data_IF_216022855947
#
_entry.id   IF_216022855947
#
_cell.length_a   1.000
_cell.length_b   1.000
_cell.length_c   1.000
_cell.angle_alpha   90.00
_cell.angle_beta   90.00
_cell.angle_gamma   90.00
#
_symmetry.space_group_name_H-M   'P 1'
#
loop_
_entity.id
_entity.type
_entity.pdbx_description
1 polymer ?
#
# COMPACT_ATOMS: atom_id res chain seq x y z
N UNK A 1 -23.93 9.31 -23.84
CA UNK A 1 -23.19 8.80 -23.08
C UNK A 1 -22.04 9.89 -22.32
N UNK A 2 -23.15 10.19 -20.89
CA UNK A 2 -21.87 11.23 -20.21
C UNK A 2 -20.66 10.57 -19.54
N UNK A 3 -19.88 11.94 -20.06
CA UNK A 3 -18.49 11.47 -18.93
C UNK A 3 -19.15 11.98 -17.84
N UNK A 4 -18.84 11.16 -16.73
CA UNK A 4 -19.29 11.07 -15.17
C UNK A 4 -17.42 11.68 -14.87
N UNK A 5 -17.40 13.34 -14.70
CA UNK A 5 -16.36 13.93 -14.41
C UNK A 5 -16.55 13.26 -13.00
N UNK A 6 -14.97 12.72 -12.80
CA UNK A 6 -14.85 12.30 -11.78
C UNK A 6 -14.14 14.07 -11.16
N UNK A 7 -15.06 13.55 -9.69
CA UNK A 7 -14.58 14.51 -8.53
C UNK A 7 -13.24 14.79 -7.99
N UNK A 8 -12.81 15.75 -8.38
CA UNK A 8 -11.31 15.87 -7.47
C UNK A 8 -11.29 16.70 -6.28
N UNK A 9 -11.39 15.81 -5.12
CA UNK A 9 -10.96 16.02 -3.41
C UNK A 9 -9.94 16.55 -3.44
N UNK A 10 -8.64 16.54 -3.94
CA UNK A 10 -7.60 17.05 -3.43
C UNK A 10 -6.25 17.03 -4.52
N UNK A 11 -6.01 18.30 -4.88
CA UNK A 11 -5.22 19.08 -6.32
C UNK A 11 -4.04 18.89 -5.51
N UNK A 12 -2.87 19.08 -6.22
CA UNK A 12 -1.44 19.75 -5.97
C UNK A 12 -0.71 20.14 -7.24
N UNK A 13 -0.38 21.11 -6.99
CA UNK A 13 0.13 22.11 -8.20
C UNK A 13 1.24 22.39 -8.60
N UNK A 14 2.14 22.15 -9.31
CA UNK A 14 3.70 22.57 -8.97
C UNK A 14 4.34 22.68 -7.73
N UNK A 15 3.95 21.88 -7.03
CA UNK A 15 4.50 21.93 -5.57
C UNK A 15 6.11 21.82 -5.47
N UNK A 16 7.05 22.82 -4.64
CA UNK A 16 8.03 21.91 -4.07
C UNK A 16 8.26 22.09 -2.78
N UNK A 17 8.53 21.21 -1.99
CA UNK A 17 8.89 20.49 -0.51
C UNK A 17 9.80 20.54 -0.11
N UNK A 18 10.16 21.12 0.77
CA UNK A 18 11.29 20.68 1.75
C UNK A 18 11.45 21.37 3.15
N UNK A 19 12.79 21.24 3.86
CA UNK A 19 12.72 21.60 5.41
C UNK A 19 14.03 22.79 5.50
N UNK A 20 14.22 23.39 6.33
CA UNK A 20 15.11 24.22 6.82
C UNK A 20 15.71 23.57 7.55
N UNK A 21 17.21 23.73 7.66
CA UNK A 21 18.31 22.79 8.55
C UNK A 21 19.49 24.18 8.65
N UNK A 22 19.04 24.57 10.09
CA UNK A 22 20.14 25.70 10.03
C UNK A 22 20.05 27.12 8.86
N UNK A 23 20.94 26.78 8.47
CA UNK A 23 20.66 28.07 6.85
C UNK A 23 20.70 27.77 5.98
N UNK A 24 20.72 26.15 5.78
CA UNK A 24 20.58 25.68 4.36
C UNK A 24 19.23 25.22 4.25
N UNK A 25 18.89 25.26 3.09
CA UNK A 25 17.25 24.97 2.51
C UNK A 25 17.84 23.48 1.39
N UNK A 26 17.21 22.63 2.65
CA UNK A 26 16.95 20.66 2.03
C UNK A 26 15.65 20.45 0.82
N UNK A 27 15.97 20.79 -0.13
CA UNK A 27 14.48 20.19 -1.12
C UNK A 27 14.45 18.74 -1.21
N UNK A 28 12.95 18.18 -1.05
CA UNK A 28 12.72 17.02 -0.61
C UNK A 28 12.05 16.53 -1.80
N UNK A 29 11.17 17.36 -2.41
CA UNK A 29 10.32 16.96 -3.78
C UNK A 29 10.20 18.51 -4.43
N UNK A 30 9.96 18.53 -5.57
CA UNK A 30 9.86 19.62 -6.60
C UNK A 30 8.57 19.04 -7.88
N UNK A 31 8.39 19.93 -8.45
CA UNK A 31 7.38 20.13 -9.59
C UNK A 31 6.42 18.72 -9.33
N UNK A 32 5.71 18.47 -8.21
CA UNK A 32 4.76 17.85 -8.01
C UNK A 32 3.21 18.16 -8.59
N UNK A 33 2.61 17.78 -9.26
CA UNK A 33 0.94 17.85 -9.77
C UNK A 33 0.70 16.44 -9.58
N UNK A 34 -0.59 16.78 -8.57
CA UNK A 34 -1.36 15.42 -8.25
C UNK A 34 -2.53 15.57 -8.48
N UNK A 35 -3.39 14.55 -8.15
CA UNK A 35 -5.15 14.76 -7.91
C UNK A 35 -5.44 13.39 -7.63
N UNK A 36 -6.49 13.52 -6.34
CA UNK A 36 -6.89 12.18 -5.63
C UNK A 36 -8.45 12.86 -5.94
N UNK A 37 -9.23 11.40 -6.54
CA UNK A 37 -10.51 11.46 -6.79
C UNK A 37 -11.12 10.94 -5.57
N UNK A 38 -12.63 11.28 -5.87
CA UNK A 38 -13.42 11.33 -4.92
C UNK A 38 -14.31 9.82 -5.16
N UNK A 39 -14.56 8.68 -4.50
CA UNK A 39 -14.53 7.10 -4.68
C UNK A 39 -13.70 6.47 -5.08
N UNK A 40 -12.46 6.78 -5.28
CA UNK A 40 -11.33 5.59 -5.21
C UNK A 40 -10.09 5.88 -4.23
N UNK A 41 -10.00 4.75 -4.23
CA UNK A 41 -8.41 4.40 -3.57
C UNK A 41 -7.19 4.41 -4.38
N UNK A 42 -6.58 5.14 -3.92
CA UNK A 42 -5.57 5.48 -4.43
C UNK A 42 -4.28 4.96 -3.72
N UNK A 43 -2.65 4.67 -3.83
CA UNK A 43 -1.96 4.10 -3.26
C UNK A 43 -0.51 4.92 -3.37
N UNK A 44 -0.17 5.39 -2.49
CA UNK A 44 1.11 5.77 -2.81
C UNK A 44 2.39 5.43 -2.45
N UNK A 45 3.24 4.67 -3.61
CA UNK A 45 4.16 4.35 -3.49
C UNK A 45 5.44 4.55 -3.89
N UNK A 46 6.66 4.19 -3.58
CA UNK A 46 7.83 4.60 -3.40
C UNK A 46 8.82 4.06 -2.51
N UNK A 47 9.84 4.69 -2.72
CA UNK A 47 11.45 3.87 -2.04
C UNK A 47 11.21 4.71 -0.43
N UNK A 48 11.86 3.77 0.69
CA UNK A 48 12.41 4.69 1.46
C UNK A 48 12.44 5.93 1.57
N UNK A 49 12.47 7.15 2.19
CA UNK A 49 13.47 8.19 2.15
C UNK A 49 12.71 9.11 1.07
N UNK A 50 12.59 9.10 -0.08
CA UNK A 50 11.53 9.28 -0.68
C UNK A 50 10.93 10.88 -0.98
N UNK A 51 10.37 11.18 0.07
CA UNK A 51 9.71 11.94 0.76
C UNK A 51 8.51 11.94 0.36
N UNK A 52 7.55 10.66 0.99
CA UNK A 52 6.27 10.29 0.98
C UNK A 52 5.60 10.80 1.96
N UNK A 53 6.44 11.10 3.60
CA UNK A 53 6.08 11.47 4.66
C UNK A 53 5.90 12.99 4.66
N UNK A 54 7.02 13.94 3.64
CA UNK A 54 6.77 15.34 3.35
C UNK A 54 5.75 15.37 2.81
N UNK A 55 5.24 14.97 1.69
CA UNK A 55 4.11 14.85 0.68
C UNK A 55 2.57 14.95 1.59
N UNK A 56 2.19 13.57 2.44
CA UNK A 56 1.73 13.71 3.80
C UNK A 56 1.63 15.24 4.56
N UNK A 57 2.95 15.47 5.02
CA UNK A 57 2.73 16.28 6.19
C UNK A 57 2.12 17.62 5.33
N UNK A 58 2.69 17.99 4.27
CA UNK A 58 2.29 19.05 3.51
C UNK A 58 0.46 19.05 2.85
N UNK A 59 -0.06 18.07 2.60
CA UNK A 59 -1.64 17.68 2.58
C UNK A 59 -2.24 18.01 4.02
N UNK A 60 -1.31 17.70 5.11
CA UNK A 60 -2.12 17.69 6.13
C UNK A 60 -1.55 19.23 6.76
N UNK A 61 -1.01 19.98 6.35
CA UNK A 61 -0.73 21.42 6.25
C UNK A 61 0.15 21.35 7.74
N UNK A 62 0.63 20.83 7.69
CA UNK A 62 1.55 20.38 9.12
C UNK A 62 2.99 21.60 8.08
N UNK A 63 3.11 21.26 6.99
CA UNK A 63 4.60 22.22 6.22
C UNK A 63 3.83 22.95 4.92
N UNK A 64 4.66 24.04 5.10
CA UNK A 64 3.69 24.78 3.84
C UNK A 64 4.89 24.56 2.63
N UNK A 65 4.40 24.30 1.77
CA UNK A 65 4.76 24.38 0.03
C UNK A 65 5.66 25.56 0.08
N UNK A 66 6.86 25.54 -0.45
CA UNK A 66 7.84 26.51 -0.95
C UNK A 66 7.68 27.34 -2.31
N UNK A 67 6.94 26.42 -3.06
CA UNK A 67 6.18 26.93 -4.52
C UNK A 67 5.16 25.57 -4.57
N UNK A 68 3.88 26.66 -5.26
CA UNK A 68 2.47 25.60 -5.98
C UNK A 68 1.89 25.88 -4.46
N UNK A 69 0.52 25.13 -4.95
CA UNK A 69 -0.38 25.05 -3.89
C UNK A 69 -1.07 23.58 -3.89
N UNK A 70 -2.11 23.39 -2.58
CA UNK A 70 -2.87 22.32 -2.31
C UNK A 70 -4.24 22.91 -1.90
N UNK A 71 -4.99 21.94 -3.20
CA UNK A 71 -6.30 22.50 -3.22
C UNK A 71 -7.36 21.37 -2.84
N UNK A 72 -7.70 21.85 -1.63
CA UNK A 72 -9.21 20.50 -1.54
C UNK A 72 -10.22 21.05 -1.56
N UNK A 73 -11.09 20.35 -2.61
CA UNK A 73 -11.89 20.66 -3.40
C UNK A 73 -12.21 22.32 -4.03
N UNK A 74 -11.28 22.75 -4.73
CA UNK A 74 -11.06 24.28 -4.82
C UNK A 74 -10.35 25.01 -3.92
N UNK A 75 -10.30 24.79 -2.46
CA UNK A 75 -9.80 25.91 -1.90
C UNK A 75 -8.85 25.69 -1.51
N UNK A 76 -7.62 26.36 -1.43
CA UNK A 76 -6.19 26.56 -0.45
C UNK A 76 -6.17 26.04 1.08
N UNK A 77 -5.17 24.84 0.88
CA UNK A 77 -5.41 24.26 2.74
C UNK A 77 -4.50 25.59 3.55
N UNK A 78 -4.07 26.11 2.50
CA UNK A 78 -3.20 27.61 3.24
C UNK A 78 -4.43 28.27 4.00
N UNK A 79 -5.30 28.32 3.87
CA UNK A 79 -6.52 29.71 4.10
C UNK A 79 -7.63 28.86 4.64
N UNK A 80 -7.45 27.50 5.36
CA UNK A 80 -8.36 26.36 6.29
C UNK A 80 -7.49 26.48 7.58
N UNK A 81 -8.19 26.88 8.87
CA UNK A 81 -7.67 26.96 10.17
C UNK A 81 -7.49 25.15 9.88
N UNK A 82 -6.85 24.68 11.49
CA UNK A 82 -6.61 23.68 11.89
C UNK A 82 -8.12 22.95 12.43
N UNK A 83 -8.80 23.57 12.58
CA UNK A 83 -9.87 23.02 12.89
C UNK A 83 -10.64 22.52 11.63
N UNK A 84 -10.95 23.29 10.83
CA UNK A 84 -11.48 22.81 9.08
C UNK A 84 -11.15 22.31 8.99
N UNK A 85 -9.69 22.32 8.60
CA UNK A 85 -8.62 20.99 7.93
C UNK A 85 -9.30 19.66 8.42
N UNK A 86 -9.30 19.74 10.14
CA UNK A 86 -9.90 18.50 10.77
C UNK A 86 -10.60 17.98 10.64
N UNK A 87 -11.73 18.76 9.93
CA UNK A 87 -12.93 18.61 9.36
C UNK A 87 -13.19 17.69 7.93
N UNK A 88 -12.35 18.25 6.89
CA UNK A 88 -12.11 17.76 6.22
C UNK A 88 -11.32 16.70 5.83
N UNK A 89 -10.29 16.18 6.45
CA UNK A 89 -9.17 15.23 6.10
C UNK A 89 -9.41 14.30 7.43
N UNK A 90 -9.37 13.07 7.34
CA UNK A 90 -9.67 11.56 8.39
C UNK A 90 -8.04 11.45 8.21
N UNK A 91 -7.24 11.05 9.43
CA UNK A 91 -6.00 10.56 9.51
C UNK A 91 -5.93 9.12 10.00
N UNK A 92 -5.53 8.11 9.34
CA UNK A 92 -4.59 6.87 10.50
C UNK A 92 -3.41 6.63 10.08
N UNK A 93 -2.86 7.09 11.61
CA UNK A 93 -1.35 6.94 11.47
C UNK A 93 -0.64 5.93 11.85
N UNK A 94 0.74 5.33 11.54
CA UNK A 94 1.15 3.86 11.37
C UNK A 94 1.46 3.82 13.23
N UNK A 95 1.66 4.49 13.66
CA UNK A 95 1.71 4.20 15.72
C UNK A 95 0.85 5.49 16.49
N UNK A 96 -0.37 5.08 16.40
CA UNK A 96 -1.15 5.47 17.38
C UNK A 96 -0.77 5.18 19.06
N UNK A 97 -0.48 5.94 19.93
CA UNK A 97 -0.72 5.84 21.25
C UNK A 97 -1.85 6.20 21.55
N UNK A 98 -2.39 4.52 22.41
CA UNK A 98 -3.45 4.24 23.06
C UNK A 98 -3.40 4.15 24.69
N UNK A 99 -4.21 5.10 25.74
CA UNK A 99 -4.65 4.57 26.98
C UNK A 99 -4.78 3.07 26.79
N UNK A 100 -4.43 1.85 27.57
CA UNK A 100 -4.69 0.50 27.44
C UNK A 100 -5.45 0.52 27.81
N UNK A 101 -6.87 0.97 28.65
CA UNK A 101 -8.44 1.02 29.11
C UNK A 101 -9.08 1.65 28.54
N UNK A 102 -8.84 2.20 27.02
CA UNK A 102 -9.86 2.45 26.31
C UNK A 102 -10.81 1.52 25.67
N UNK A 103 -12.15 1.47 25.40
CA UNK A 103 -12.74 0.57 24.52
C UNK A 103 -12.63 1.36 23.22
N UNK A 104 -13.21 0.48 22.35
CA UNK A 104 -13.14 0.52 20.55
C UNK A 104 -13.87 1.45 20.15
N UNK A 105 -15.15 1.67 21.39
CA UNK A 105 -16.78 2.30 21.12
C UNK A 105 -16.04 4.16 21.63
N UNK A 106 -15.34 4.44 22.72
CA UNK A 106 -14.13 5.29 23.14
C UNK A 106 -13.58 5.74 22.23
N UNK A 107 -12.75 4.72 21.43
CA UNK A 107 -11.49 5.00 20.67
C UNK A 107 -12.43 6.00 19.27
N UNK A 108 -13.12 5.33 18.80
CA UNK A 108 -13.98 5.56 17.46
C UNK A 108 -14.75 7.02 17.93
N UNK A 109 -15.79 7.27 19.36
CA UNK A 109 -15.91 8.32 19.76
C UNK A 109 -15.15 9.68 19.61
N UNK A 110 -13.71 9.42 19.81
CA UNK A 110 -12.92 10.78 19.75
C UNK A 110 -12.43 10.96 18.36
N UNK A 111 -13.22 10.19 16.87
CA UNK A 111 -13.21 10.64 15.94
C UNK A 111 -14.21 11.77 15.42
N UNK A 112 -15.06 12.32 16.61
CA UNK A 112 -15.87 13.19 17.04
C UNK A 112 -15.50 14.58 17.37
N UNK A 113 -14.54 14.42 17.90
CA UNK A 113 -13.81 15.35 18.28
C UNK A 113 -13.47 17.07 17.76
N UNK A 114 -13.77 16.90 16.19
CA UNK A 114 -13.25 18.35 15.21
C UNK A 114 -15.02 18.88 15.52
N UNK A 115 -15.24 18.17 15.75
CA UNK A 115 -17.09 18.32 15.45
C UNK A 115 -17.88 18.64 17.22
N UNK A 116 -17.55 18.28 17.88
CA UNK A 116 -17.85 18.81 19.65
C UNK A 116 -17.69 20.29 19.49
N UNK A 117 -18.21 20.48 20.40
CA UNK A 117 -17.28 21.80 21.69
C UNK A 117 -16.40 21.52 22.55
N UNK A 118 -16.35 22.70 23.26
CA UNK A 118 -14.85 22.45 23.86
C UNK A 118 -15.33 21.53 25.27
N UNK A 119 -16.74 21.22 25.51
CA UNK A 119 -16.87 20.20 26.68
C UNK A 119 -16.80 18.52 26.30
N UNK A 120 -16.23 18.48 24.75
CA UNK A 120 -16.31 17.10 24.17
C UNK A 120 -17.79 16.61 24.12
N UNK A 121 -18.91 17.05 24.79
CA UNK A 121 -19.78 16.12 24.44
C UNK A 121 -20.85 15.71 23.39
N UNK A 122 -20.65 14.53 23.16
CA UNK A 122 -21.58 13.68 22.05
C UNK A 122 -23.09 14.21 21.64
N UNK A 123 -23.91 15.04 20.78
CA UNK A 123 -25.05 15.27 20.72
C UNK A 123 -25.61 13.21 19.87
N UNK A 124 -26.84 13.30 19.67
CA UNK A 124 -27.65 12.49 19.34
C UNK A 124 -26.85 11.95 17.75
N UNK A 125 -26.58 13.13 16.99
CA UNK A 125 -26.40 12.63 15.80
C UNK A 125 -24.52 12.32 15.44
N UNK A 126 -24.06 12.85 16.65
CA UNK A 126 -22.58 12.02 16.62
C UNK A 126 -22.50 10.41 17.11
N UNK A 127 -23.72 10.28 17.70
CA UNK A 127 -23.54 8.95 18.57
C UNK A 127 -23.69 7.90 17.30
N UNK A 128 -24.90 8.29 16.78
CA UNK A 128 -25.52 8.02 15.28
C UNK A 128 -24.42 7.35 14.16
N UNK A 129 -23.55 8.70 13.83
CA UNK A 129 -22.49 8.28 12.99
C UNK A 129 -21.24 7.23 13.83
N UNK A 130 -20.73 7.61 15.04
CA UNK A 130 -19.91 6.58 16.06
C UNK A 130 -20.50 5.33 15.59
N UNK A 131 -21.87 4.85 15.54
CA UNK A 131 -22.74 3.48 15.32
C UNK A 131 -22.50 3.03 13.99
N UNK A 132 -22.82 4.09 13.27
CA UNK A 132 -22.56 3.72 11.25
C UNK A 132 -21.01 4.05 11.62
N UNK A 133 -19.93 4.01 11.80
CA UNK A 133 -18.63 3.94 11.69
C UNK A 133 -18.44 2.14 12.18
N UNK A 134 -18.98 1.85 13.39
CA UNK A 134 -18.28 1.18 13.64
C UNK A 134 -19.74 -0.58 12.85
N UNK A 135 -20.29 0.22 12.67
CA UNK A 135 -20.93 -1.32 11.57
C UNK A 135 -20.31 -1.06 9.76
N UNK A 136 -19.86 0.05 9.62
CA UNK A 136 -19.59 -0.19 8.73
C UNK A 136 -17.97 -0.63 8.27
N UNK A 137 -17.46 -0.55 9.66
CA UNK A 137 -15.96 -1.44 9.96
C UNK A 137 -16.24 -2.94 9.90
N UNK A 138 -17.61 -3.33 10.12
CA UNK A 138 -17.90 -4.52 10.31
C UNK A 138 -17.58 -4.78 12.09
N UNK A 139 -17.11 -4.02 13.10
CA UNK A 139 -16.63 -4.32 13.94
C UNK A 139 -17.86 -3.79 15.73
N UNK A 140 -18.76 -3.71 15.45
CA UNK A 140 -19.51 -3.22 16.36
C UNK A 140 -19.64 -4.24 17.64
N UNK A 141 -19.64 -5.49 17.15
CA UNK A 141 -19.33 -6.64 18.43
C UNK A 141 -18.22 -6.59 19.27
N UNK A 142 -17.50 -5.08 18.85
CA UNK A 142 -16.20 -4.59 19.79
C UNK A 142 -16.02 -4.10 20.50
N UNK A 143 -17.41 -3.32 20.45
CA UNK A 143 -17.81 -1.54 21.01
C UNK A 143 -17.26 -1.66 22.48
N UNK A 144 -17.51 -2.61 23.43
CA UNK A 144 -17.05 -2.36 24.59
C UNK A 144 -15.79 -3.07 25.11
N UNK A 145 -15.24 -3.58 23.94
CA UNK A 145 -13.79 -4.76 24.32
C UNK A 145 -12.82 -3.47 24.75
N UNK A 146 -11.76 -3.91 25.38
CA UNK A 146 -10.52 -2.47 25.46
C UNK A 146 -10.03 -2.98 24.19
N UNK A 147 -9.00 -2.16 23.97
CA UNK A 147 -8.01 -2.04 22.75
C UNK A 147 -6.69 -2.93 23.33
N UNK A 148 -6.48 -2.83 24.10
CA UNK A 148 -5.41 -4.12 24.95
C UNK A 148 -6.37 -5.67 24.82
N UNK A 149 -7.42 -5.96 24.06
CA UNK A 149 -7.67 -7.17 24.69
C UNK A 149 -8.35 -7.67 23.25
N UNK A 150 -8.20 -6.94 22.44
CA UNK A 150 -8.35 -7.59 20.63
C UNK A 150 -7.08 -7.29 19.74
N UNK A 151 -7.38 -8.38 18.50
CA UNK A 151 -6.07 -8.70 17.55
C UNK A 151 -5.99 -7.05 17.28
N UNK A 152 -4.09 -6.86 16.63
CA UNK A 152 -4.11 -6.27 15.68
C UNK A 152 -4.92 -5.69 14.44
N UNK A 153 -5.79 -6.46 13.96
CA UNK A 153 -6.45 -6.67 12.33
C UNK A 153 -7.67 -5.47 13.27
N UNK A 154 -7.93 -6.40 13.75
CA UNK A 154 -9.14 -5.64 15.10
C UNK A 154 -9.11 -4.07 15.52
N UNK A 155 -7.41 -4.14 16.17
CA UNK A 155 -7.19 -2.73 16.36
C UNK A 155 -7.25 -1.77 15.39
N UNK A 156 -6.91 -2.37 13.91
CA UNK A 156 -6.56 -1.49 12.92
C UNK A 156 -8.21 -1.12 12.16
N UNK A 157 -8.86 -2.01 12.27
CA UNK A 157 -10.41 -1.87 11.59
C UNK A 157 -11.10 -0.23 12.73
N UNK A 158 -10.75 -0.56 13.99
CA UNK A 158 -10.85 0.40 15.23
C UNK A 158 -10.07 2.15 14.93
N UNK A 159 -9.10 2.08 14.13
CA UNK A 159 -8.70 3.21 14.24
C UNK A 159 -9.32 3.70 12.61
N UNK A 160 -9.67 2.59 11.62
CA UNK A 160 -10.05 2.99 10.69
C UNK A 160 -11.88 3.79 10.78
N UNK A 161 -12.27 2.86 11.69
CA UNK A 161 -13.67 3.45 12.13
C UNK A 161 -13.81 4.44 12.94
N UNK A 162 -12.40 5.28 13.75
CA UNK A 162 -12.29 6.27 14.40
C UNK A 162 -12.66 7.68 12.80
N UNK A 163 -11.28 7.41 12.09
CA UNK A 163 -11.36 8.28 11.10
C UNK A 163 -12.50 8.01 10.07
N UNK A 164 -13.58 7.08 9.98
CA UNK A 164 -14.68 7.37 9.15
C UNK A 164 -15.44 8.24 10.39
N UNK A 165 -15.41 7.99 11.86
CA UNK A 165 -16.54 8.79 12.61
C UNK A 165 -16.19 9.96 12.12
N UNK A 166 -14.73 10.57 12.04
CA UNK A 166 -14.38 11.86 11.84
C UNK A 166 -14.86 12.34 10.36
N UNK A 167 -15.82 11.62 9.52
CA UNK A 167 -16.63 12.31 8.53
C UNK A 167 -16.18 13.33 7.35
N UNK A 168 -15.00 13.12 7.10
CA UNK A 168 -13.99 14.01 6.32
C UNK A 168 -14.30 13.38 5.44
N UNK A 169 -13.92 13.71 3.80
CA UNK A 169 -14.35 13.79 2.74
C UNK A 169 -13.41 12.93 2.09
N UNK A 170 -12.12 13.41 2.63
CA UNK A 170 -11.13 13.01 2.48
C UNK A 170 -10.05 12.06 3.56
N UNK A 171 -9.32 10.98 3.30
CA UNK A 171 -9.11 9.73 4.68
C UNK A 171 -7.64 9.55 4.00
N UNK A 172 -6.80 9.42 4.87
CA UNK A 172 -5.11 9.43 4.30
C UNK A 172 -5.08 8.38 5.32
N UNK A 173 -4.33 7.15 4.93
CA UNK A 173 -3.52 6.11 6.07
C UNK A 173 -2.18 6.18 5.68
N UNK A 174 -1.44 6.28 7.03
CA UNK A 174 -0.06 5.93 6.83
C UNK A 174 0.53 4.15 7.01
N UNK A 175 0.60 3.50 6.54
CA UNK A 175 1.21 2.04 6.15
C UNK A 175 0.09 1.29 7.22
N UNK A 176 -1.23 1.28 7.01
CA UNK A 176 -1.97 0.94 7.64
C UNK A 176 -2.45 -0.81 7.41
N UNK A 177 -1.29 -1.64 7.17
CA UNK A 177 -1.26 -2.79 7.07
C UNK A 177 -0.31 -3.41 7.66
N UNK A 178 0.56 -2.25 8.05
CA UNK A 178 1.80 -2.53 8.70
C UNK A 178 1.98 -3.50 10.21
N UNK A 179 2.52 -4.87 10.14
CA UNK A 179 2.18 -5.75 11.31
C UNK A 179 1.15 -6.60 11.50
N UNK A 180 0.18 -6.76 10.24
CA UNK A 180 -0.77 -7.64 9.91
C UNK A 180 -0.54 -8.72 9.36
N UNK A 181 -1.12 -9.98 9.56
CA UNK A 181 -0.92 -11.11 8.60
C UNK A 181 -1.36 -10.92 7.16
N UNK A 182 -1.09 -11.74 6.09
CA UNK A 182 -1.38 -11.45 4.52
C UNK A 182 -3.56 -11.54 4.58
N UNK A 183 -3.72 -11.83 5.19
CA UNK A 183 -5.01 -12.35 4.99
C UNK A 183 -5.98 -10.33 5.79
N UNK A 184 -5.30 -10.17 7.01
CA UNK A 184 -5.58 -9.04 7.20
C UNK A 184 -5.50 -7.79 6.71
N UNK A 185 -4.21 -7.71 6.32
CA UNK A 185 -3.46 -6.96 5.18
C UNK A 185 -4.87 -6.70 3.57
N UNK A 186 -5.20 -7.59 3.06
CA UNK A 186 -6.16 -8.17 2.02
C UNK A 186 -7.67 -7.43 2.77
N UNK A 187 -7.88 -7.73 3.96
CA UNK A 187 -9.26 -6.87 4.73
C UNK A 187 -9.35 -6.05 4.65
N UNK A 188 -8.01 -5.00 5.21
CA UNK A 188 -7.94 -4.19 5.33
C UNK A 188 -8.18 -2.78 4.07
N UNK A 189 -7.34 -3.49 3.02
CA UNK A 189 -7.67 -2.92 1.76
C UNK A 189 -8.88 -2.56 0.97
N UNK A 190 -9.39 -4.22 1.03
CA UNK A 190 -10.59 -4.30 0.48
C UNK A 190 -11.85 -3.24 1.45
N UNK A 191 -11.89 -3.32 2.81
CA UNK A 191 -12.29 -2.46 3.33
C UNK A 191 -12.43 -0.97 3.30
N UNK A 192 -11.27 -0.61 2.97
CA UNK A 192 -10.96 0.87 2.24
C UNK A 192 -11.42 1.23 1.05
N UNK A 193 -11.30 0.58 -0.06
CA UNK A 193 -11.88 0.47 -1.13
C UNK A 193 -13.25 0.56 -0.92
N UNK A 194 -14.15 -0.25 -0.11
CA UNK A 194 -15.51 -0.04 0.04
C UNK A 194 -16.09 0.82 0.37
N UNK A 195 -15.06 1.73 1.29
CA UNK A 195 -15.42 2.83 1.83
C UNK A 195 -15.25 3.89 1.15
N UNK A 196 -14.19 3.85 0.06
CA UNK A 196 -13.75 5.15 -1.25
C UNK A 196 -15.19 4.56 -1.54
N UNK A 197 -15.56 3.86 -2.19
CA UNK A 197 -16.63 3.57 -3.69
C UNK A 197 -17.97 3.97 -3.16
N UNK A 198 -18.51 3.65 -1.59
CA UNK A 198 -19.95 3.35 -1.17
C UNK A 198 -20.00 4.73 -0.71
N UNK A 199 -18.94 5.06 -0.03
CA UNK A 199 -18.80 6.43 0.76
C UNK A 199 -18.69 7.82 -0.29
N UNK A 200 -17.91 7.31 -1.37
CA UNK A 200 -17.50 8.56 -2.60
C UNK A 200 -16.54 9.51 -1.48
N UNK A 201 -16.04 8.84 -0.70
CA UNK A 201 -14.51 9.52 -0.21
C UNK A 201 -13.55 9.13 -0.86
N UNK A 202 -12.61 10.14 -1.02
CA UNK A 202 -10.95 9.56 -1.60
C UNK A 202 -10.32 9.93 -0.38
N UNK A 203 -10.14 7.88 -0.80
CA UNK A 203 -8.79 7.47 0.38
C UNK A 203 -7.14 7.18 -0.33
N UNK A 204 -6.73 8.03 0.47
CA UNK A 204 -4.97 7.99 -0.21
C UNK A 204 -4.43 6.73 1.16
N UNK A 205 -4.35 6.05 0.77
CA UNK A 205 -2.61 4.87 1.45
C UNK A 205 -1.48 4.97 0.95
N UNK A 206 -0.93 5.31 2.01
CA UNK A 206 0.93 5.48 1.71
C UNK A 206 1.26 3.95 2.10
N UNK A 207 1.78 3.08 1.21
CA UNK A 207 1.95 1.70 1.61
C UNK A 207 3.13 1.54 0.60
N UNK A 208 4.76 0.16 1.13
CA UNK A 208 5.32 -0.02 0.30
C UNK A 208 4.92 -1.65 0.23
N UNK A 209 3.41 -1.88 0.30
CA UNK A 209 3.13 -3.54 -0.20
C UNK A 209 2.44 -3.44 -1.62
N UNK A 210 3.26 -3.44 -2.63
CA UNK A 210 3.20 -3.88 -3.93
C UNK A 210 1.94 -4.55 -4.64
N UNK A 211 1.99 -5.53 -3.89
CA UNK A 211 1.44 -6.94 -4.27
C UNK A 211 -0.17 -6.70 -4.08
N UNK A 212 -0.29 -6.30 -2.90
CA UNK A 212 -1.68 -5.93 -2.03
C UNK A 212 -2.47 -4.72 -2.57
N UNK A 213 -1.23 -3.26 -3.08
CA UNK A 213 -1.94 -2.41 -4.08
C UNK A 213 -2.36 -2.47 -5.15
N UNK A 214 -1.53 -3.78 -5.69
CA UNK A 214 -2.17 -3.98 -7.16
C UNK A 214 -3.50 -4.75 -7.72
N UNK A 215 -3.95 -5.17 -6.12
CA UNK A 215 -5.27 -5.74 -6.53
C UNK A 215 -6.44 -5.28 -5.77
N UNK A 216 -5.71 -3.99 -4.92
CA UNK A 216 -7.05 -3.17 -4.15
C UNK A 216 -7.33 -2.03 -4.48
N UNK A 217 -6.19 -1.25 -5.23
CA UNK A 217 -5.88 0.74 -5.28
C UNK A 217 -6.78 0.64 -7.09
N UNK A 218 -7.63 1.32 -7.06
CA UNK A 218 -7.97 1.98 -8.18
C UNK A 218 -7.33 2.80 -8.96
N UNK A 219 -5.98 3.78 -8.14
CA UNK A 219 -5.08 4.73 -8.55
C UNK A 219 -3.31 4.59 -8.13
N UNK A 220 -2.37 4.27 -8.34
CA UNK A 220 -0.98 4.65 -8.34
C UNK A 220 -1.18 6.05 -8.28
N UNK A 221 0.01 6.61 -6.78
CA UNK A 221 1.01 7.75 -6.95
C UNK A 221 2.23 7.26 -7.25
N UNK A 222 3.41 7.19 -8.53
CA UNK A 222 4.76 6.86 -8.34
C UNK A 222 5.06 7.74 -7.49
N UNK A 223 5.68 7.83 -6.78
CA UNK A 223 7.27 8.84 -6.41
C UNK A 223 8.16 8.16 -6.29
N UNK A 224 9.64 8.75 -7.19
CA UNK A 224 11.03 8.70 -7.33
C UNK A 224 11.66 9.96 -7.00
N UNK A 225 12.64 9.67 -6.48
CA UNK A 225 13.69 10.61 -6.11
C UNK A 225 14.07 11.20 -7.63
N UNK A 226 14.04 12.80 -7.60
CA UNK A 226 14.24 13.81 -8.96
C UNK A 226 13.17 13.43 -10.24
N UNK A 227 12.04 12.83 -10.26
CA UNK A 227 11.29 12.94 -10.80
C UNK A 227 9.91 13.30 -10.17
N UNK A 228 8.93 13.97 -11.39
CA UNK A 228 7.50 14.21 -10.79
C UNK A 228 7.12 13.04 -10.79
N UNK A 229 5.87 13.38 -9.81
CA UNK A 229 4.76 12.53 -9.38
C UNK A 229 4.25 11.88 -10.56
N UNK A 230 4.01 10.45 -10.79
CA UNK A 230 3.57 9.57 -11.87
C UNK A 230 2.32 9.11 -11.18
N UNK A 231 1.36 9.81 -12.33
CA UNK A 231 -0.43 9.02 -11.21
C UNK A 231 -0.81 8.44 -12.52
N UNK A 232 -1.71 7.02 -12.19
CA UNK A 232 -2.57 6.74 -13.35
C UNK A 232 -2.69 5.46 -12.86
N UNK A 233 -4.01 4.09 -13.55
CA UNK A 233 -4.24 3.14 -13.29
C UNK A 233 -3.24 2.19 -12.73
N UNK A 234 -2.66 1.29 -11.96
CA UNK A 234 -2.19 0.18 -12.06
C UNK A 234 -1.66 -0.73 -13.44
N UNK A 235 -2.88 -0.76 -13.74
CA UNK A 235 -2.38 -1.65 -15.03
C UNK A 235 -1.80 -0.56 -16.26
N UNK A 236 -2.44 0.48 -15.85
CA UNK A 236 -0.89 1.06 -17.26
C UNK A 236 0.21 1.33 -16.94
N UNK A 237 0.05 1.61 -15.50
CA UNK A 237 1.69 1.70 -15.02
C UNK A 237 2.46 0.38 -14.94
N UNK A 238 1.40 -0.83 -14.93
CA UNK A 238 2.55 -1.87 -15.24
C UNK A 238 3.22 -2.28 -16.78
N UNK A 239 2.11 -2.33 -17.83
CA UNK A 239 1.99 -2.26 -19.02
C UNK A 239 3.15 -1.47 -19.62
N UNK A 240 2.87 -0.20 -19.34
CA UNK A 240 3.75 0.60 -19.71
C UNK A 240 5.14 1.01 -19.34
N UNK A 241 5.39 -0.40 -18.46
CA UNK A 241 6.71 -0.58 -17.48
C UNK A 241 6.89 0.73 -16.64
N UNK A 242 6.09 1.63 -16.18
CA UNK A 242 6.67 2.58 -14.91
C UNK A 242 6.64 2.13 -13.86
N UNK A 243 5.99 1.13 -13.79
CA UNK A 243 6.19 0.31 -12.43
C UNK A 243 7.66 0.22 -11.98
N UNK A 244 8.05 -0.24 -13.04
CA UNK A 244 9.70 -0.50 -12.65
C UNK A 244 10.47 1.08 -11.91
N UNK A 245 9.90 2.26 -12.28
CA UNK A 245 10.84 2.85 -11.44
C UNK A 245 10.45 3.13 -10.18
N UNK A 246 9.84 1.93 -9.16
CA UNK A 246 9.88 2.16 -7.72
C UNK A 246 11.07 0.65 -7.69
N UNK A 247 11.36 0.28 -8.24
CA UNK A 247 12.63 -0.61 -8.24
C UNK A 247 14.17 -0.18 -7.85
N UNK A 248 14.85 -0.53 -7.17
CA UNK A 248 16.31 0.10 -6.72
C UNK A 248 17.19 -0.51 -8.40
N UNK A 249 17.46 -0.15 -9.23
CA UNK A 249 18.60 -0.79 -10.26
C UNK A 249 18.24 -1.67 -11.32
N UNK A 250 19.15 -2.11 -11.99
CA UNK A 250 17.90 -3.24 -13.09
C UNK A 250 18.73 -4.74 -12.60
N UNK A 251 18.45 -4.57 -10.92
CA UNK A 251 18.52 -6.11 -10.59
C UNK A 251 17.11 -6.63 -10.82
N UNK A 252 16.21 -5.86 -10.53
CA UNK A 252 15.13 -6.30 -10.82
C UNK A 252 13.71 -5.19 -11.19
N UNK A 253 13.06 -6.53 -12.12
CA UNK A 253 11.87 -6.07 -13.23
C UNK A 253 10.82 -6.58 -12.37
N UNK A 254 9.76 -6.13 -12.80
CA UNK A 254 8.30 -6.15 -12.59
C UNK A 254 7.82 -7.18 -14.00
N UNK A 255 7.60 -8.05 -13.86
CA UNK A 255 7.17 -9.41 -14.96
C UNK A 255 5.38 -9.08 -14.86
N UNK A 256 5.18 -8.43 -16.14
CA UNK A 256 3.92 -7.99 -16.98
C UNK A 256 3.09 -9.60 -16.84
N UNK A 257 3.64 -10.29 -17.45
CA UNK A 257 2.65 -11.82 -17.49
C UNK A 257 2.33 -12.76 -16.14
N UNK A 258 3.38 -12.02 -15.09
CA UNK A 258 2.90 -13.17 -13.66
C UNK A 258 2.53 -11.77 -12.72
N UNK A 259 2.44 -10.91 -12.55
CA UNK A 259 1.87 -9.88 -11.81
C UNK A 259 3.05 -9.89 -10.64
N UNK A 260 4.22 -10.06 -10.76
CA UNK A 260 5.35 -9.90 -9.90
C UNK A 260 6.48 -9.77 -10.05
N UNK A 261 7.43 -9.09 -8.94
CA UNK A 261 8.75 -9.09 -9.08
C UNK A 261 9.24 -10.09 -9.30
N UNK A 262 10.45 -9.75 -10.29
CA UNK A 262 11.20 -10.99 -10.38
C UNK A 262 12.69 -10.29 -10.59
N UNK A 263 13.80 -11.18 -10.09
CA UNK A 263 15.11 -10.77 -10.21
C UNK A 263 15.28 -11.22 -11.06
N UNK A 264 16.61 -10.16 -12.24
CA UNK A 264 16.64 -10.39 -13.81
C UNK A 264 17.55 -11.63 -14.01
N UNK A 265 16.95 -12.43 -15.22
CA UNK A 265 16.76 -13.56 -15.21
C UNK A 265 18.56 -13.95 -15.45
N UNK A 266 19.05 -14.62 -14.62
CA UNK A 266 20.64 -15.13 -15.30
C UNK A 266 20.10 -15.83 -16.50
N UNK A 267 21.34 -15.68 -17.23
CA UNK A 267 21.20 -16.73 -18.75
C UNK A 267 21.05 -17.82 -18.00
N UNK A 268 19.87 -18.32 -18.08
CA UNK A 268 20.07 -19.99 -17.42
C UNK A 268 20.26 -21.01 -18.67
N UNK A 269 21.39 -21.36 -18.94
CA UNK A 269 21.59 -23.06 -19.92
C UNK A 269 20.81 -23.80 -19.75
N UNK A 270 20.00 -23.91 -19.13
CA UNK A 270 19.08 -25.58 -19.40
C UNK A 270 17.72 -25.32 -19.81
N UNK A 271 16.86 -26.47 -20.72
CA UNK A 271 15.74 -26.75 -20.56
C UNK A 271 14.93 -27.62 -19.53
N UNK A 272 14.29 -27.48 -18.90
CA UNK A 272 12.81 -27.83 -18.80
C UNK A 272 11.88 -27.95 -19.12
N UNK A 273 11.52 -29.08 -19.31
CA UNK A 273 10.00 -29.69 -19.93
C UNK A 273 9.10 -30.28 -18.74
N UNK A 274 7.70 -30.01 -19.17
CA UNK A 274 6.49 -30.43 -17.81
C UNK A 274 5.28 -29.90 -18.44
N UNK A 275 4.50 -29.80 -17.25
CA UNK A 275 3.50 -29.24 -16.94
C UNK A 275 4.13 -27.88 -16.58
N UNK A 276 3.19 -26.53 -16.82
CA UNK A 276 4.11 -25.00 -16.88
C UNK A 276 4.32 -25.11 -14.81
N UNK A 277 3.47 -24.85 -14.16
CA UNK A 277 3.29 -25.13 -13.15
C UNK A 277 4.27 -25.56 -12.24
N UNK A 278 4.70 -26.94 -12.61
CA UNK A 278 5.85 -27.42 -12.21
C UNK A 278 7.29 -27.16 -12.47
N UNK A 279 7.28 -27.15 -14.26
CA UNK A 279 8.59 -26.13 -14.60
C UNK A 279 8.74 -24.81 -13.97
N UNK A 280 7.72 -24.15 -13.62
CA UNK A 280 7.94 -22.82 -13.11
C UNK A 280 8.78 -23.01 -11.62
N UNK A 281 8.12 -23.76 -10.79
CA UNK A 281 8.48 -24.37 -9.24
C UNK A 281 10.13 -24.86 -9.49
N UNK A 282 10.21 -25.82 -10.45
CA UNK A 282 11.65 -26.39 -10.47
C UNK A 282 12.64 -25.45 -10.98
N UNK A 283 12.29 -24.71 -12.29
CA UNK A 283 12.84 -23.71 -12.63
C UNK A 283 14.02 -22.51 -11.64
N UNK A 284 12.38 -21.88 -10.29
CA UNK A 284 12.72 -20.91 -9.71
C UNK A 284 13.59 -22.19 -8.51
N UNK A 285 13.41 -23.03 -7.77
CA UNK A 285 14.41 -23.99 -7.46
C UNK A 285 15.84 -23.94 -7.52
N UNK A 286 16.17 -24.45 -9.16
CA UNK A 286 17.36 -24.06 -9.60
C UNK A 286 18.13 -22.81 -9.31
N UNK A 287 17.11 -21.72 -9.83
CA UNK A 287 17.68 -20.65 -9.68
C UNK A 287 18.15 -19.93 -8.01
N UNK A 288 17.28 -20.30 -7.11
CA UNK A 288 17.61 -19.69 -5.93
C UNK A 288 18.91 -20.69 -5.37
N UNK A 289 19.50 -22.19 -6.23
CA UNK A 289 20.31 -22.81 -5.51
C UNK A 289 21.93 -21.88 -6.18
N UNK A 290 21.55 -20.98 -7.19
CA UNK A 290 22.88 -20.34 -7.64
C UNK A 290 23.14 -20.96 -8.86
N UNK A 291 22.28 -22.31 -9.59
CA UNK A 291 22.60 -23.07 -10.27
C UNK A 291 22.57 -22.48 -11.95
N UNK A 292 23.46 -21.86 -12.58
CA UNK A 292 23.06 -21.49 -13.88
C UNK A 292 23.01 -22.51 -15.14
N UNK A 293 23.82 -23.47 -15.49
CA UNK A 293 23.71 -24.38 -16.35
C UNK A 293 23.56 -25.40 -15.65
N UNK A 294 22.91 -26.90 -16.29
CA UNK A 294 22.75 -27.87 -16.29
C UNK A 294 22.39 -28.79 -18.03
N UNK A 295 24.02 -29.97 -17.83
CA UNK A 295 24.05 -30.07 -19.00
C UNK A 295 22.71 -31.21 -19.59
N UNK A 296 22.14 -31.59 -18.73
CA UNK A 296 20.80 -32.36 -19.60
C UNK A 296 19.71 -31.78 -19.06
N UNK A 297 18.45 -32.50 -20.11
CA UNK A 297 17.02 -31.78 -20.06
C UNK A 297 16.75 -32.24 -19.02
N UNK A 298 15.63 -31.57 -18.15
CA UNK A 298 15.37 -31.78 -16.84
C UNK A 298 13.58 -32.06 -17.34
N UNK A 299 13.08 -33.49 -17.02
CA UNK A 299 11.73 -33.70 -17.31
C UNK A 299 10.60 -33.50 -16.21
N UNK A 300 9.79 -33.08 -15.83
CA UNK A 300 8.99 -33.04 -14.55
C UNK A 300 8.27 -33.19 -14.90
N UNK A 301 7.14 -34.63 -14.56
CA UNK A 301 5.89 -35.09 -14.31
C UNK A 301 5.08 -34.90 -13.27
N UNK A 302 3.35 -35.40 -13.58
CA UNK A 302 2.54 -34.75 -12.49
C UNK A 302 2.48 -36.21 -11.55
N UNK A 303 1.75 -36.86 -12.22
CA UNK A 303 1.32 -38.08 -11.55
C UNK A 303 2.08 -39.56 -12.04
N UNK A 304 2.69 -40.34 -11.21
CA UNK A 304 3.12 -39.46 -10.04
C UNK A 304 4.23 -38.39 -10.25
N UNK A 305 4.07 -37.67 -9.37
CA UNK A 305 4.93 -36.49 -9.35
C UNK A 305 6.98 -36.57 -9.25
N UNK A 306 7.69 -37.17 -10.26
CA UNK A 306 8.51 -37.13 -10.80
C UNK A 306 9.47 -36.35 -11.93
N UNK A 307 10.82 -35.90 -10.91
CA UNK A 307 11.75 -35.24 -12.06
C UNK A 307 13.11 -36.30 -12.25
N UNK A 308 13.01 -35.86 -13.82
CA UNK A 308 14.31 -36.78 -14.36
C UNK A 308 15.09 -36.22 -15.31
N UNK A 309 16.61 -36.32 -14.72
CA UNK A 309 17.76 -35.63 -15.11
C UNK A 309 18.22 -36.68 -16.13
N UNK A 310 18.44 -36.87 -17.21
CA UNK A 310 18.55 -37.85 -17.74
C UNK A 310 18.12 -39.20 -17.94
N UNK A 311 19.01 -39.94 -17.25
CA UNK A 311 18.59 -41.29 -16.58
C UNK A 311 18.07 -41.44 -15.08
N UNK A 312 18.91 -40.63 -14.71
CA UNK A 312 18.30 -40.03 -12.97
C UNK A 312 17.06 -39.62 -12.45
N UNK A 313 16.12 -40.05 -11.75
CA UNK A 313 14.56 -39.77 -11.18
C UNK A 313 14.91 -39.21 -9.92
N UNK A 314 14.15 -38.37 -9.32
CA UNK A 314 13.86 -37.64 -8.06
C UNK A 314 12.42 -37.96 -7.74
N UNK A 315 12.18 -37.81 -6.86
CA UNK A 315 10.72 -37.59 -5.91
C UNK A 315 10.70 -36.17 -5.35
N UNK A 316 11.79 -35.38 -5.49
CA UNK A 316 11.67 -34.00 -4.63
C UNK A 316 12.52 -33.05 -5.43
N UNK A 317 11.97 -32.21 -5.53
CA UNK A 317 12.88 -30.96 -5.71
C UNK A 317 14.07 -30.63 -5.15
N UNK A 318 14.19 -31.53 -3.57
CA UNK A 318 15.18 -31.16 -3.27
C UNK A 318 16.32 -32.17 -3.38
N UNK A 319 15.95 -33.60 -3.50
CA UNK A 319 16.82 -34.44 -4.09
C UNK A 319 17.52 -33.45 -5.00
N UNK A 320 16.55 -33.18 -6.47
CA UNK A 320 16.85 -32.74 -8.04
C UNK A 320 18.55 -31.52 -7.24
N UNK A 321 17.73 -30.97 -6.56
CA UNK A 321 19.01 -29.76 -6.10
C UNK A 321 20.22 -30.49 -5.56
N UNK A 322 19.74 -31.06 -4.10
CA UNK A 322 21.12 -31.67 -3.74
C UNK A 322 21.93 -32.16 -4.65
N UNK A 323 21.23 -33.21 -5.69
CA UNK A 323 22.23 -33.82 -6.84
C UNK A 323 23.06 -33.05 -7.53
N UNK A 324 22.24 -31.34 -7.76
CA UNK A 324 23.03 -30.69 -9.18
C UNK A 324 24.04 -30.20 -8.04
N UNK A 325 23.79 -29.63 -6.88
CA UNK A 325 25.14 -28.95 -6.28
C UNK A 325 26.29 -29.98 -5.85
N UNK A 326 26.03 -30.97 -5.73
CA UNK A 326 27.40 -32.36 -5.41
C UNK A 326 27.82 -32.30 -6.62
N UNK A 327 27.33 -32.40 -8.12
CA UNK A 327 27.97 -31.68 -9.26
C UNK A 327 28.59 -31.02 -9.47
N UNK A 328 28.32 -29.66 -9.03
CA UNK A 328 28.93 -28.37 -9.32
C UNK A 328 29.85 -28.35 -8.31
N UNK A 329 30.26 -28.67 -7.22
CA UNK A 329 31.08 -28.89 -5.83
C UNK A 329 31.48 -30.11 -5.52
N UNK A 330 32.09 -30.51 -6.26
CA UNK A 330 32.35 -31.95 -5.65
C UNK A 330 33.53 -31.79 -4.65
N UNK A 331 32.54 -32.15 -3.32
CA UNK A 331 33.23 -32.16 -2.26
C UNK A 331 34.75 -31.98 -1.90
N UNK A 332 35.51 -30.96 -1.50
CA UNK A 332 36.89 -30.69 -1.13
C UNK A 332 37.14 -31.75 -0.06
#
# INVERSE_FOLDING_TARGET
MGQNKQHIALEGKGLTLGYFHQKSKKEILSDLDFQLFSGELTCLLGPNGVGKSTLIKAILGQIKPWKGEILIETQSIENLGVEELAKRISVVLTDPVFPGNMTVGQLVALGRTPHTGWSGKLNSTDREIVEKALSDTKITYLRNERLSEISDGQRQKAMIARALAQDGKLMILDEPTAHLDLVNRFEIMELLRDIAAQKGKAVLVVTHDLDIAIETADRFWLLNCGTPLISGKPEDLIISGKINLLLPGEKYRFSVERGKLESEIQDLRFEISGPKELVFWTRKAIQKAGISEVKSPILVEKDPFSISLGEKKFDSIDGLIFYLKIQIDPIK
#
